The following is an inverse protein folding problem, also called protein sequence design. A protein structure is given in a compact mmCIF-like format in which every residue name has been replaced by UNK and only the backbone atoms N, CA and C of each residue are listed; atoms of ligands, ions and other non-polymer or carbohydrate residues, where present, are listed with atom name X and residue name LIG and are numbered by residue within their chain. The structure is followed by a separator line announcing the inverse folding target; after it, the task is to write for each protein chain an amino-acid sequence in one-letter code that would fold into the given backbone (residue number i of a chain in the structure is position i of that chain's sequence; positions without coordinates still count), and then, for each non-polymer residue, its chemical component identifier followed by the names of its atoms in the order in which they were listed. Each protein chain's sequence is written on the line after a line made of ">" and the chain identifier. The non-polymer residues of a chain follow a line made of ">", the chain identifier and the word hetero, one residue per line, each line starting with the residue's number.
data_IF_019118244669
#
_entry.id   IF_019118244669
#
_cell.length_a   1.000
_cell.length_b   1.000
_cell.length_c   1.000
_cell.angle_alpha   90.00
_cell.angle_beta   90.00
_cell.angle_gamma   90.00
#
_symmetry.space_group_name_H-M   'P 1'
#
loop_
_entity.id
_entity.type
_entity.pdbx_description
1 polymer ?
#
# COMPACT_ATOMS: atom_id res chain seq x y z
N UNK A 1 3.05 -15.56 15.00
CA UNK A 1 3.95 -15.76 14.64
C UNK A 1 3.83 -14.68 13.27
N UNK A 2 4.69 -13.52 14.02
CA UNK A 2 4.46 -12.32 13.16
C UNK A 2 5.72 -11.25 12.80
N UNK A 3 6.90 -12.13 13.43
CA UNK A 3 7.91 -11.59 13.54
C UNK A 3 8.51 -11.69 11.80
N UNK A 4 8.21 -12.95 10.75
CA UNK A 4 8.79 -12.63 9.65
C UNK A 4 8.60 -11.59 8.36
N UNK A 5 7.38 -11.14 8.50
CA UNK A 5 6.22 -10.47 7.61
C UNK A 5 6.91 -9.32 7.87
N UNK A 6 7.21 -7.95 8.99
CA UNK A 6 7.42 -6.93 8.62
C UNK A 6 8.92 -7.09 8.58
N UNK A 7 9.81 -7.56 8.77
CA UNK A 7 11.42 -7.60 7.89
C UNK A 7 11.30 -7.96 6.89
N UNK A 8 10.66 -8.76 5.99
CA UNK A 8 10.28 -9.12 4.78
C UNK A 8 9.79 -7.89 4.05
N UNK A 9 8.66 -7.13 4.75
CA UNK A 9 7.80 -6.40 3.91
C UNK A 9 9.03 -5.01 3.74
N UNK A 10 9.83 -4.82 4.91
CA UNK A 10 10.99 -3.80 5.19
C UNK A 10 11.73 -3.70 3.97
N UNK A 11 12.48 -5.53 3.68
CA UNK A 11 13.34 -5.48 2.73
C UNK A 11 13.29 -4.85 1.53
N UNK A 12 12.01 -5.26 1.14
CA UNK A 12 11.06 -5.04 -0.27
C UNK A 12 11.26 -3.96 -0.43
N UNK A 13 10.27 -2.84 0.82
CA UNK A 13 10.92 -1.15 0.51
C UNK A 13 12.03 -0.76 0.18
N UNK A 14 13.06 -1.46 1.00
CA UNK A 14 14.41 -0.96 1.09
C UNK A 14 14.90 -1.08 0.06
N UNK A 15 15.06 -2.46 -0.53
CA UNK A 15 15.83 -2.83 -1.49
C UNK A 15 14.92 -2.83 -3.05
N UNK A 16 13.82 -2.28 -3.15
CA UNK A 16 12.78 -2.14 -4.40
C UNK A 16 13.33 -0.75 -4.51
N UNK A 17 14.15 0.09 -5.89
CA UNK A 17 14.32 1.35 -6.10
C UNK A 17 13.02 2.10 -5.91
N UNK A 18 12.87 3.17 -5.55
CA UNK A 18 12.10 4.37 -5.28
C UNK A 18 12.06 5.09 -6.75
N UNK A 19 10.71 5.27 -8.06
CA UNK A 19 10.83 5.46 -9.43
C UNK A 19 9.46 6.76 -9.38
N UNK A 20 9.94 7.77 -9.71
CA UNK A 20 8.82 8.48 -10.57
C UNK A 20 7.83 7.76 -11.47
N UNK A 21 6.59 8.14 -11.81
CA UNK A 21 5.51 7.49 -12.34
C UNK A 21 5.86 7.49 -13.96
N UNK A 22 6.74 8.32 -14.27
CA UNK A 22 6.88 8.66 -16.07
C UNK A 22 7.55 7.97 -16.13
N UNK A 23 8.84 7.17 -15.11
CA UNK A 23 10.17 6.61 -15.21
C UNK A 23 9.37 4.48 -15.03
N UNK A 24 8.33 4.28 -15.04
CA UNK A 24 7.77 3.04 -15.01
C UNK A 24 7.55 2.29 -16.28
N UNK A 25 8.05 2.67 -17.62
CA UNK A 25 8.08 2.20 -18.70
C UNK A 25 8.46 0.69 -18.80
N UNK A 26 9.69 0.60 -18.45
CA UNK A 26 10.35 -0.12 -19.01
C UNK A 26 11.17 -1.59 -17.40
N UNK A 27 10.15 -0.99 -16.28
CA UNK A 27 10.42 -1.45 -15.08
C UNK A 27 9.40 -2.74 -14.63
N UNK A 28 10.08 -3.66 -14.01
CA UNK A 28 9.34 -4.83 -13.58
C UNK A 28 8.84 -5.00 -12.19
N UNK A 29 9.68 -3.79 -11.55
CA UNK A 29 9.31 -3.56 -9.96
C UNK A 29 9.34 -2.60 -9.93
N UNK A 30 8.64 -1.59 -9.05
CA UNK A 30 9.11 -0.41 -8.69
C UNK A 30 8.39 0.15 -6.85
N UNK A 31 9.12 1.09 -6.16
CA UNK A 31 8.46 1.92 -5.12
C UNK A 31 8.15 3.00 -5.37
N UNK A 32 6.82 3.45 -6.03
CA UNK A 32 6.17 4.55 -6.38
C UNK A 32 5.73 5.15 -4.75
N UNK A 33 5.73 6.70 -4.55
CA UNK A 33 5.54 7.58 -3.73
C UNK A 33 4.67 8.55 -4.08
N UNK A 34 3.50 9.19 -4.28
CA UNK A 34 2.72 9.61 -4.03
C UNK A 34 1.32 9.61 -3.17
N UNK A 35 0.47 10.74 -3.75
CA UNK A 35 -0.50 11.23 -3.24
C UNK A 35 -1.95 9.94 -4.14
N UNK A 36 -2.73 9.51 -3.00
CA UNK A 36 -4.45 9.23 -3.90
C UNK A 36 -4.90 10.43 -3.99
N UNK A 37 -4.98 10.18 -5.92
CA UNK A 37 -5.63 11.30 -6.88
C UNK A 37 -7.37 10.52 -6.78
N UNK A 38 -7.45 9.48 -6.30
CA UNK A 38 -9.09 9.04 -7.36
C UNK A 38 -9.16 7.83 -6.51
N UNK A 39 -10.36 6.72 -5.98
CA UNK A 39 -10.52 5.72 -5.59
C UNK A 39 -12.02 5.07 -6.80
N UNK A 40 -12.15 4.15 -7.31
CA UNK A 40 -12.59 3.79 -7.50
C UNK A 40 -14.13 3.67 -7.11
N UNK A 41 -15.31 4.15 -7.12
CA UNK A 41 -17.12 4.24 -6.59
C UNK A 41 -16.49 4.38 -4.94
N UNK A 42 -17.52 4.55 -4.27
CA UNK A 42 -17.84 5.37 -3.47
C UNK A 42 -17.04 4.52 -1.98
N UNK A 43 -16.66 5.48 -1.20
CA UNK A 43 -15.50 5.05 -0.09
C UNK A 43 -13.76 4.90 -0.01
N UNK A 44 -13.33 4.29 1.35
CA UNK A 44 -11.94 4.64 0.90
C UNK A 44 -11.63 3.60 0.03
N UNK A 45 -10.13 4.02 -0.52
CA UNK A 45 -9.02 2.74 -0.94
C UNK A 45 -9.09 1.63 -0.60
N UNK A 46 -8.41 1.55 0.56
CA UNK A 46 -8.02 0.81 1.71
C UNK A 46 -8.66 1.00 3.00
N UNK A 47 -9.54 -0.03 3.13
CA UNK A 47 -10.24 0.11 5.21
C UNK A 47 -9.47 -1.03 5.79
N UNK A 48 -8.79 -1.12 6.67
CA UNK A 48 -8.61 -2.69 7.65
C UNK A 48 -9.31 -2.64 9.31
N UNK A 49 -10.02 -3.62 9.58
CA UNK A 49 -10.46 -3.67 10.83
C UNK A 49 -10.09 -5.02 11.56
N UNK A 50 -10.09 -4.61 12.60
CA UNK A 50 -9.71 -5.53 13.53
C UNK A 50 -11.29 -6.22 14.50
N UNK A 51 -11.02 -7.86 14.71
CA UNK A 51 -12.47 -8.32 15.15
C UNK A 51 -12.47 -7.58 17.43
N UNK A 52 -13.84 -6.99 17.10
CA UNK A 52 -13.73 -6.80 18.33
C UNK A 52 -13.41 -7.43 19.72
N UNK A 53 -12.72 -7.39 20.35
CA UNK A 53 -12.90 -7.70 22.12
C UNK A 53 -12.67 -6.70 22.68
N UNK A 54 -14.07 -7.18 23.72
CA UNK A 54 -14.08 -6.22 25.40
C UNK A 54 -12.78 -5.55 25.55
N UNK A 55 -13.30 -4.20 25.67
CA UNK A 55 -12.57 -3.82 27.03
C UNK A 55 -11.44 -3.92 27.90
N UNK A 56 -10.39 -4.13 27.25
CA UNK A 56 -9.56 -4.54 29.00
C UNK A 56 -8.35 -5.24 28.56
N UNK A 57 -8.07 -5.69 26.94
CA UNK A 57 -7.27 -6.43 26.80
C UNK A 57 -5.84 -5.73 25.77
N UNK A 58 -5.04 -5.13 26.49
CA UNK A 58 -3.65 -4.27 26.29
C UNK A 58 -2.79 -5.43 24.98
N UNK A 59 -3.35 -6.01 24.16
CA UNK A 59 -2.11 -7.29 23.63
C UNK A 59 -2.72 -7.16 22.26
N UNK A 60 -1.93 -6.13 21.26
CA UNK A 60 -1.36 -6.99 19.88
C UNK A 60 -2.75 -7.62 18.95
N UNK A 61 -4.20 -7.25 19.00
CA UNK A 61 -4.84 -8.73 18.13
C UNK A 61 -4.70 -7.94 16.67
N UNK A 62 -4.21 -9.31 15.94
CA UNK A 62 -4.32 -9.36 14.47
C UNK A 62 -5.11 -8.28 13.72
N UNK A 63 -4.79 -7.75 12.54
CA UNK A 63 -5.73 -7.26 11.57
C UNK A 63 -6.54 -8.14 10.70
N UNK A 64 -8.22 -8.08 10.79
CA UNK A 64 -8.92 -9.23 11.04
C UNK A 64 -9.28 -9.28 9.53
N UNK A 65 -9.95 -8.49 9.23
CA UNK A 65 -10.30 -8.37 7.77
C UNK A 65 -9.93 -6.78 6.98
N UNK A 66 -9.98 -7.05 5.07
CA UNK A 66 -9.82 -5.77 4.86
C UNK A 66 -10.74 -5.38 3.35
N UNK A 67 -11.25 -4.16 3.52
CA UNK A 67 -11.68 -4.02 2.16
C UNK A 67 -10.49 -3.50 1.47
N UNK A 68 -10.58 -3.64 -0.34
CA UNK A 68 -9.84 -2.62 -0.71
C UNK A 68 -10.47 -2.55 -2.29
N UNK A 69 -10.63 -1.23 -2.48
CA UNK A 69 -10.95 -0.74 -3.89
C UNK A 69 -9.33 -0.32 -5.12
N UNK A 70 -10.21 -0.49 -6.18
CA UNK A 70 -8.97 0.16 -6.99
C UNK A 70 -8.40 1.72 -6.71
N UNK A 71 -7.29 2.33 -7.08
CA UNK A 71 -7.27 3.46 -6.84
C UNK A 71 -5.76 3.86 -7.85
N UNK A 72 -5.84 5.61 -7.67
CA UNK A 72 -5.03 6.04 -8.51
C UNK A 72 -3.84 6.78 -7.37
N UNK A 73 -2.41 6.56 -7.89
CA UNK A 73 -1.90 7.75 -7.02
C UNK A 73 -1.05 8.33 -8.16
N UNK A 74 -0.52 9.40 -8.20
CA UNK A 74 0.05 10.58 -8.96
C UNK A 74 0.84 11.00 -7.49
N UNK A 75 1.72 11.66 -8.71
CA UNK A 75 2.99 12.70 -8.22
C UNK A 75 3.44 12.97 -9.28
N UNK A 76 4.15 13.98 -8.85
CA UNK A 76 4.52 15.52 -9.63
C UNK A 76 4.63 14.84 -11.25
N UNK A 77 4.89 13.47 -11.57
CA UNK A 77 5.56 13.32 -13.05
C UNK A 77 3.95 12.32 -13.83
N UNK A 78 3.02 12.37 -12.92
CA UNK A 78 1.77 11.69 -13.70
C UNK A 78 1.21 10.48 -12.90
N UNK A 79 0.41 9.72 -13.48
CA UNK A 79 -0.57 9.55 -12.21
C UNK A 79 -0.69 7.54 -12.68
N UNK A 80 -0.45 7.00 -11.64
CA UNK A 80 -0.11 5.04 -12.08
C UNK A 80 -1.72 4.50 -10.89
N UNK A 81 -2.22 3.66 -12.07
CA UNK A 81 -3.16 2.54 -10.91
C UNK A 81 -2.59 1.92 -10.07
N UNK A 82 -3.60 1.37 -9.32
CA UNK A 82 -2.84 0.93 -7.79
C UNK A 82 -3.76 -0.36 -7.42
N UNK A 83 -3.91 -1.39 -7.82
CA UNK A 83 -4.81 -2.67 -7.36
C UNK A 83 -4.13 -3.88 -6.48
N UNK A 84 -4.67 -3.51 -5.38
CA UNK A 84 -4.15 -4.57 -4.05
C UNK A 84 -4.69 -5.50 -4.47
N UNK A 85 -3.44 -6.70 -4.43
CA UNK A 85 -3.73 -8.08 -4.48
C UNK A 85 -4.27 -9.00 -3.00
N UNK A 86 -5.30 -9.78 -3.22
CA UNK A 86 -5.64 -10.12 -1.48
C UNK A 86 -4.88 -10.80 -0.57
N UNK A 87 -3.44 -11.02 -1.22
CA UNK A 87 -2.28 -11.53 -0.54
C UNK A 87 -1.66 -10.01 -0.47
N UNK A 88 -1.81 -8.90 -1.17
CA UNK A 88 -0.70 -7.50 -0.58
C UNK A 88 -0.55 -7.36 0.88
N UNK A 89 0.38 -6.41 1.35
CA UNK A 89 0.67 -5.71 2.56
C UNK A 89 -0.11 -4.83 2.71
N UNK A 90 -0.34 -3.93 3.48
CA UNK A 90 -1.06 -3.16 4.43
C UNK A 90 -0.07 -2.40 5.05
N UNK A 91 0.77 -1.19 5.90
CA UNK A 91 1.22 -0.91 6.69
C UNK A 91 1.22 0.34 6.73
N UNK A 92 0.79 0.69 7.97
CA UNK A 92 1.51 2.10 8.43
C UNK A 92 2.57 2.63 8.55
N UNK A 93 2.98 3.28 7.83
CA UNK A 93 4.71 3.93 8.41
C UNK A 93 4.57 5.25 9.03
N UNK A 94 5.07 5.23 9.80
CA UNK A 94 5.67 6.18 10.96
C UNK A 94 6.27 7.44 10.13
N UNK A 95 5.95 8.61 10.33
CA UNK A 95 6.97 9.25 9.19
C UNK A 95 8.75 9.37 8.68
N UNK A 96 9.46 8.50 9.43
CA UNK A 96 10.67 8.15 9.38
C UNK A 96 10.94 6.76 8.33
N UNK A 97 9.45 6.14 7.73
CA UNK A 97 9.84 5.10 7.17
C UNK A 97 9.29 3.70 7.87
N UNK A 98 9.43 3.77 9.51
CA UNK A 98 9.47 2.73 10.04
C UNK A 98 8.29 1.96 9.87
N UNK A 99 8.38 0.49 9.78
CA UNK A 99 7.04 0.02 9.68
C UNK A 99 6.48 0.06 10.92
N UNK A 100 6.00 0.53 12.01
CA UNK A 100 5.55 -0.05 13.44
C UNK A 100 4.46 -1.16 13.43
N UNK A 101 5.09 -1.75 14.72
CA UNK A 101 4.28 -3.17 14.47
C UNK A 101 2.85 -2.77 15.21
N UNK A 102 2.23 -1.79 15.42
CA UNK A 102 1.07 -1.58 16.06
C UNK A 102 0.16 -1.14 15.12
N UNK A 103 -0.54 -1.93 14.71
CA UNK A 103 -1.21 -1.62 13.27
C UNK A 103 -2.70 -1.16 14.12
N UNK A 104 -2.83 0.32 13.77
CA UNK A 104 -4.08 0.69 13.76
C UNK A 104 -5.00 0.18 12.71
N UNK A 105 -6.15 0.42 12.77
CA UNK A 105 -6.85 0.33 11.44
C UNK A 105 -6.71 1.47 10.20
N UNK A 106 -6.04 1.14 9.18
CA UNK A 106 -5.58 1.41 8.05
C UNK A 106 -6.55 2.23 7.44
N UNK A 107 -6.71 3.72 7.38
CA UNK A 107 -7.45 4.04 6.06
C UNK A 107 -6.83 4.78 5.47
N UNK A 108 -7.64 4.49 3.73
CA UNK A 108 -6.67 5.19 3.15
C UNK A 108 -7.71 5.55 2.18
N UNK A 109 -8.06 7.01 1.70
CA UNK A 109 -8.38 7.98 0.92
C UNK A 109 -8.10 8.93 0.14
N UNK A 110 -8.63 9.60 -0.85
CA UNK A 110 -7.98 10.82 -1.47
C UNK A 110 -7.23 12.00 -0.77
N UNK A 111 -6.01 12.11 -1.11
CA UNK A 111 -5.36 13.08 -0.51
C UNK A 111 -4.34 12.60 0.54
N UNK A 112 -4.57 11.26 0.68
CA UNK A 112 -3.31 10.43 1.46
C UNK A 112 -2.02 10.27 0.88
N UNK A 113 -1.09 10.51 1.52
CA UNK A 113 0.35 10.10 1.16
C UNK A 113 0.61 8.54 1.23
N UNK A 114 1.37 8.17 0.02
CA UNK A 114 1.58 6.36 0.06
C UNK A 114 2.73 6.35 -0.67
N UNK A 115 3.19 5.34 -0.30
CA UNK A 115 4.20 4.59 -0.81
C UNK A 115 3.61 2.93 -1.37
N UNK A 116 4.03 2.90 -2.58
CA UNK A 116 3.27 1.32 -2.76
C UNK A 116 4.41 0.14 -3.83
N UNK A 117 4.65 -0.06 -3.18
CA UNK A 117 5.62 -1.36 -3.88
C UNK A 117 5.11 -2.61 -4.42
N UNK A 118 5.43 -2.71 -5.62
CA UNK A 118 4.47 -3.41 -6.56
C UNK A 118 5.36 -4.35 -7.78
N UNK A 119 4.58 -4.88 -8.50
CA UNK A 119 5.10 -5.22 -9.91
C UNK A 119 4.31 -4.64 -10.59
N UNK A 120 5.30 -3.80 -11.65
CA UNK A 120 4.54 -3.06 -12.91
C UNK A 120 3.80 -3.60 -14.46
N UNK A 121 2.89 -3.77 -14.27
CA UNK A 121 1.93 -4.16 -15.30
C UNK A 121 1.27 -3.31 -16.19
N UNK A 122 2.05 -3.17 -17.96
CA UNK A 122 1.17 -2.72 -18.41
C UNK A 122 -0.92 -2.92 -18.70
N UNK A 123 -1.11 -1.90 -18.27
CA UNK A 123 -2.48 -2.07 -18.98
C UNK A 123 -2.82 -1.68 -20.55
N UNK A 124 -4.01 -1.62 -20.54
CA UNK A 124 -4.39 -1.49 -22.20
C UNK A 124 -4.49 0.04 -22.11
N UNK A 125 -3.39 0.44 -22.89
CA UNK A 125 -2.90 1.62 -23.58
C UNK A 125 -1.66 2.45 -22.93
N UNK A 126 -1.82 3.63 -22.45
CA UNK A 126 -0.45 3.95 -21.26
C UNK A 126 -1.17 3.91 -19.75
N UNK A 127 -2.00 3.41 -19.35
CA UNK A 127 -2.13 3.23 -17.98
C UNK A 127 -1.19 2.33 -17.82
N UNK A 128 -0.95 2.40 -16.79
CA UNK A 128 0.31 1.50 -15.95
C UNK A 128 -0.53 1.39 -14.52
N UNK A 129 -0.26 -0.11 -14.64
CA UNK A 129 -1.22 -0.53 -13.28
C UNK A 129 0.44 -1.05 -12.22
N UNK A 130 0.11 -0.78 -10.42
CA UNK A 130 1.16 -1.82 -9.75
C UNK A 130 0.27 -2.36 -9.27
N UNK A 131 0.75 -4.00 -9.13
CA UNK A 131 -0.11 -5.26 -8.63
C UNK A 131 0.97 -6.27 -8.60
N UNK A 132 1.00 -7.52 -8.17
CA UNK A 132 1.23 -8.78 -7.71
C UNK A 132 1.98 -9.32 -6.67
N UNK A 133 2.87 -9.84 -6.85
CA UNK A 133 3.38 -10.78 -5.96
C UNK A 133 4.32 -9.64 -4.59
N UNK A 134 3.99 -9.83 -3.57
CA UNK A 134 4.96 -9.27 -2.20
C UNK A 134 4.34 -7.63 -2.56
N UNK A 135 3.24 -7.35 -2.84
CA UNK A 135 2.69 -6.08 -2.74
C UNK A 135 2.44 -5.32 -1.78
N UNK A 136 3.29 -4.60 -1.19
CA UNK A 136 3.16 -3.07 -0.12
C UNK A 136 2.68 -1.96 -0.15
N UNK A 137 1.35 -1.82 0.36
CA UNK A 137 1.06 0.36 0.60
C UNK A 137 1.69 0.29 2.20
N UNK A 138 2.24 1.37 2.17
CA UNK A 138 2.50 2.17 3.30
C UNK A 138 1.57 3.53 3.54
N UNK A 139 1.05 4.03 4.32
CA UNK A 139 0.43 4.85 4.08
C UNK A 139 1.67 5.89 5.30
N UNK A 140 1.76 7.06 4.67
CA UNK A 140 3.05 8.42 5.23
C UNK A 140 2.11 9.20 5.88
#
# INVERSE_FOLDING_TARGET
>A
MSRFHVRHSRRLIEGTPRRRVCDLADVTRATVVGRVVEVAGDGPAVKTWREGGAEGETKSKPVVGRTTRPFTVGDETGTVRVRVPPDGHIVAADGHGTVSRCDPPVVLDCGDTVSVTGHVVRGRGTDRLLTGPRFVIAVL
#
